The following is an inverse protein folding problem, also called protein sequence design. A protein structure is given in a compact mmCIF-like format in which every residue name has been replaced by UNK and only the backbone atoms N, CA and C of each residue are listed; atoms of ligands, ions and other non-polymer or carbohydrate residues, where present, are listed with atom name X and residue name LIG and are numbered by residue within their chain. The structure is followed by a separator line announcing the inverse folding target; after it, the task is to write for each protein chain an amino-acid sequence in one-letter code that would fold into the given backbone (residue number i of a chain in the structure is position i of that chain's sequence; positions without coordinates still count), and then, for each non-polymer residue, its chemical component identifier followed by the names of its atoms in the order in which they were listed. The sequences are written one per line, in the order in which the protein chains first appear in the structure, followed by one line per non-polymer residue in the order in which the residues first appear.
data_IF_821589092160
#
_entry.id   IF_821589092160
#
_cell.length_a   1.000
_cell.length_b   1.000
_cell.length_c   1.000
_cell.angle_alpha   90.00
_cell.angle_beta   90.00
_cell.angle_gamma   90.00
#
_symmetry.space_group_name_H-M   'P 1'
#
loop_
_entity.id
_entity.type
_entity.pdbx_description
1 polymer ?
#
# COMPACT_ATOMS: atom_id res chain seq x y z
N UNK A 1 8.65 -30.85 21.61
CA UNK A 1 8.90 -29.15 21.37
C UNK A 1 8.98 -28.16 22.79
N UNK A 2 8.12 -28.54 23.63
CA UNK A 2 8.52 -27.38 25.06
C UNK A 2 9.43 -27.53 26.01
N UNK A 3 10.10 -29.04 25.47
CA UNK A 3 11.36 -29.55 26.70
C UNK A 3 12.59 -29.26 26.16
N UNK A 4 12.32 -29.22 24.25
CA UNK A 4 13.70 -28.18 24.00
C UNK A 4 13.96 -26.76 23.53
N UNK A 5 12.58 -26.33 24.09
CA UNK A 5 12.25 -24.90 24.06
C UNK A 5 12.85 -23.92 25.93
N UNK A 6 12.88 -25.10 26.71
CA UNK A 6 13.10 -24.99 28.41
C UNK A 6 14.70 -24.87 28.20
N UNK A 7 15.48 -25.40 27.72
CA UNK A 7 16.79 -25.70 27.34
C UNK A 7 17.66 -24.27 26.48
N UNK A 8 16.37 -23.75 25.50
CA UNK A 8 16.85 -22.13 24.86
C UNK A 8 16.73 -21.15 26.13
N UNK A 9 15.72 -20.97 27.16
CA UNK A 9 15.34 -20.42 27.74
C UNK A 9 16.52 -19.74 28.52
N UNK A 10 17.38 -20.26 29.52
CA UNK A 10 18.80 -19.55 29.67
C UNK A 10 19.75 -19.07 28.82
N UNK A 11 19.84 -19.68 27.27
CA UNK A 11 20.44 -18.55 26.40
C UNK A 11 19.85 -17.86 25.66
N UNK A 12 18.21 -17.17 26.64
CA UNK A 12 18.19 -15.82 26.06
C UNK A 12 18.94 -14.42 26.20
N UNK A 13 19.71 -14.38 27.15
CA UNK A 13 20.21 -13.53 27.39
C UNK A 13 21.57 -13.19 26.58
N UNK A 14 22.04 -14.73 26.09
CA UNK A 14 22.96 -14.34 24.92
C UNK A 14 22.18 -14.38 23.54
N UNK A 15 21.44 -13.87 23.27
CA UNK A 15 20.40 -13.06 22.14
C UNK A 15 19.43 -14.49 21.60
N UNK A 16 19.76 -15.49 21.85
CA UNK A 16 19.02 -17.17 21.54
C UNK A 16 17.15 -16.41 21.46
N UNK A 17 16.63 -16.80 20.60
CA UNK A 17 15.16 -16.70 20.76
C UNK A 17 14.72 -17.96 20.28
N UNK A 18 13.51 -18.35 20.19
CA UNK A 18 12.39 -19.57 19.68
C UNK A 18 11.62 -19.19 18.89
N UNK A 19 10.46 -18.24 19.40
CA UNK A 19 9.64 -18.28 18.36
C UNK A 19 9.55 -16.35 18.09
N UNK A 20 9.10 -16.37 17.06
CA UNK A 20 8.61 -15.15 16.58
C UNK A 20 7.09 -14.86 16.51
N UNK A 21 6.35 -14.29 16.84
CA UNK A 21 5.27 -13.33 16.25
C UNK A 21 5.21 -12.39 15.17
N UNK A 22 4.93 -12.98 14.06
CA UNK A 22 4.84 -12.51 12.66
C UNK A 22 3.57 -11.37 12.49
N UNK A 23 3.65 -10.14 12.92
CA UNK A 23 2.50 -9.47 12.47
C UNK A 23 2.45 -8.90 11.29
N UNK A 24 3.76 -8.94 10.13
CA UNK A 24 3.45 -8.67 8.80
C UNK A 24 2.70 -9.72 8.01
N UNK A 25 2.27 -10.93 8.98
CA UNK A 25 0.88 -11.54 7.95
C UNK A 25 -0.09 -11.16 7.99
N UNK A 26 -1.10 -10.00 8.99
CA UNK A 26 -1.97 -9.35 9.42
C UNK A 26 -1.52 -7.92 8.54
N UNK A 27 -0.20 -7.52 8.50
CA UNK A 27 0.11 -5.93 7.61
C UNK A 27 -0.24 -6.04 5.96
N UNK A 28 0.00 -7.55 5.49
CA UNK A 28 0.54 -8.02 4.06
C UNK A 28 -1.07 -8.58 3.70
N UNK A 29 -2.30 -8.93 4.43
CA UNK A 29 -3.47 -8.96 4.31
C UNK A 29 -4.76 -7.89 4.26
N UNK A 30 -3.35 -6.42 5.05
CA UNK A 30 -3.95 -5.37 4.58
C UNK A 30 -5.24 -4.89 6.06
N UNK A 31 -4.50 -5.06 6.90
CA UNK A 31 -4.42 -4.71 8.79
C UNK A 31 -3.74 -2.97 8.75
N UNK A 32 -4.43 -2.22 9.67
CA UNK A 32 -3.81 -1.33 9.71
C UNK A 32 -3.10 -1.37 11.28
N UNK A 33 -2.63 -0.13 11.53
CA UNK A 33 -1.09 -0.73 12.81
C UNK A 33 -1.68 -0.65 14.00
N UNK A 34 -3.16 -0.31 14.27
CA UNK A 34 -4.15 -1.27 15.30
C UNK A 34 -4.39 -2.35 15.68
N UNK A 35 -4.36 -2.54 14.27
CA UNK A 35 -5.00 -4.70 14.05
C UNK A 35 -4.02 -5.75 14.34
N UNK A 36 -3.08 -4.65 13.74
CA UNK A 36 -1.70 -5.66 13.49
C UNK A 36 -0.96 -5.73 15.18
N UNK A 37 -1.01 -4.47 15.68
CA UNK A 37 -0.57 -4.15 17.44
C UNK A 37 -1.38 -5.31 18.34
N UNK A 38 -3.02 -5.55 18.06
CA UNK A 38 -3.68 -6.17 18.87
C UNK A 38 -3.77 -7.55 18.32
N UNK A 39 -3.35 -7.99 16.95
CA UNK A 39 -3.01 -9.37 16.63
C UNK A 39 -1.74 -9.48 17.73
N UNK A 40 -0.42 -8.81 17.60
CA UNK A 40 1.01 -9.43 17.81
C UNK A 40 0.42 -9.43 19.58
N UNK A 41 -0.20 -9.14 20.27
CA UNK A 41 -0.44 -9.08 22.00
C UNK A 41 -1.34 -10.03 21.69
N UNK A 42 -2.41 -10.47 21.49
CA UNK A 42 -2.96 -11.71 20.91
C UNK A 42 -2.27 -12.89 21.12
N UNK A 43 -1.84 -12.70 20.12
CA UNK A 43 -0.48 -14.34 19.90
C UNK A 43 0.54 -14.65 20.77
N UNK A 44 0.81 -13.33 21.02
CA UNK A 44 2.08 -13.58 22.01
C UNK A 44 1.51 -13.98 23.04
N UNK A 45 0.38 -13.31 23.76
CA UNK A 45 -0.26 -13.71 25.29
C UNK A 45 -0.34 -15.40 25.01
N UNK A 46 -1.47 -15.61 23.74
CA UNK A 46 -1.35 -17.38 23.79
C UNK A 46 0.07 -17.71 23.51
N UNK A 47 1.49 -17.61 23.46
CA UNK A 47 2.26 -18.15 23.33
C UNK A 47 2.73 -18.09 24.93
N UNK A 48 2.64 -17.34 25.65
CA UNK A 48 3.13 -17.12 26.92
C UNK A 48 2.21 -18.04 27.82
N UNK A 49 0.55 -18.30 27.34
CA UNK A 49 0.03 -18.63 28.44
C UNK A 49 0.36 -20.27 28.03
N UNK A 50 0.46 -20.47 26.59
CA UNK A 50 0.82 -22.05 26.53
C UNK A 50 2.79 -22.90 27.13
N UNK A 51 3.28 -21.50 27.23
CA UNK A 51 4.80 -21.97 27.43
C UNK A 51 4.74 -22.10 29.13
N UNK A 52 3.98 -21.47 29.66
CA UNK A 52 3.67 -21.20 30.85
C UNK A 52 2.96 -22.43 31.54
N UNK A 53 1.80 -22.84 30.73
CA UNK A 53 1.13 -23.74 31.15
C UNK A 53 2.04 -25.61 31.01
N UNK A 54 3.27 -25.51 29.98
CA UNK A 54 4.06 -26.25 30.01
C UNK A 54 5.57 -26.25 31.08
N UNK A 55 5.17 -25.43 32.16
CA UNK A 55 5.87 -25.48 32.70
C UNK A 55 7.36 -24.67 33.05
N UNK A 56 7.34 -23.32 31.77
CA UNK A 56 8.12 -22.03 31.73
C UNK A 56 7.92 -21.45 33.03
N UNK A 57 8.54 -20.57 33.36
CA UNK A 57 8.11 -19.28 34.07
C UNK A 57 8.00 -18.41 33.16
N UNK A 58 7.04 -17.27 33.56
CA UNK A 58 6.61 -15.89 32.59
C UNK A 58 8.08 -15.41 32.22
N UNK A 59 8.89 -15.08 32.72
CA UNK A 59 10.13 -14.67 32.67
C UNK A 59 10.64 -15.11 31.16
N UNK A 60 10.98 -16.69 31.59
CA UNK A 60 11.68 -17.52 30.66
C UNK A 60 11.17 -17.33 29.13
N UNK A 61 9.72 -17.68 29.55
CA UNK A 61 8.46 -18.20 28.30
C UNK A 61 8.76 -15.95 27.50
N UNK A 62 8.68 -15.08 28.21
CA UNK A 62 9.03 -13.86 27.30
C UNK A 62 9.98 -13.43 26.86
N UNK A 63 11.23 -14.16 27.29
CA UNK A 63 12.74 -13.81 27.06
C UNK A 63 13.13 -14.57 25.76
N UNK A 64 12.16 -15.67 25.25
CA UNK A 64 12.27 -16.54 24.24
C UNK A 64 11.64 -15.79 22.32
N UNK A 65 10.60 -14.90 23.03
CA UNK A 65 9.32 -14.39 21.85
C UNK A 65 10.21 -13.13 21.66
N UNK A 66 10.61 -13.12 20.13
CA UNK A 66 10.61 -11.65 18.79
C UNK A 66 9.26 -11.49 18.64
N UNK A 67 9.19 -10.31 17.98
CA UNK A 67 7.98 -9.80 17.32
C UNK A 67 8.36 -8.99 16.11
N UNK A 68 7.69 -9.34 14.70
CA UNK A 68 7.69 -9.14 13.85
C UNK A 68 6.75 -8.34 13.79
N UNK A 69 7.24 -6.64 12.73
CA UNK A 69 6.55 -5.79 12.78
C UNK A 69 6.66 -4.92 11.11
N UNK A 70 5.62 -4.87 10.66
CA UNK A 70 5.45 -3.78 9.55
C UNK A 70 5.78 -2.68 9.74
N UNK A 71 6.84 -1.88 8.69
CA UNK A 71 7.35 -0.68 9.41
C UNK A 71 6.61 0.05 7.49
N UNK A 72 6.04 1.32 7.99
CA UNK A 72 5.43 1.60 6.17
C UNK A 72 6.03 3.28 5.94
N UNK A 73 5.78 3.51 4.89
CA UNK A 73 6.72 5.27 4.30
C UNK A 73 5.32 6.18 4.87
N UNK A 74 4.43 5.45 6.04
CA UNK A 74 4.07 6.58 7.09
C UNK A 74 4.84 6.52 8.07
N UNK A 75 6.22 7.36 7.97
CA UNK A 75 6.87 7.97 9.05
C UNK A 75 6.02 8.16 10.38
N UNK A 76 5.16 9.18 10.60
CA UNK A 76 4.93 8.93 12.20
C UNK A 76 4.01 8.21 12.65
N UNK A 77 2.90 7.88 11.80
CA UNK A 77 2.46 6.55 12.19
C UNK A 77 3.60 5.02 12.19
N UNK A 78 4.43 4.95 11.71
CA UNK A 78 5.37 3.77 12.06
C UNK A 78 5.79 3.67 13.70
N UNK A 79 6.90 5.34 13.34
CA UNK A 79 7.21 5.76 14.78
C UNK A 79 5.92 5.25 15.88
N UNK A 80 5.36 5.64 15.82
CA UNK A 80 4.09 5.86 17.07
C UNK A 80 3.58 4.24 17.24
N UNK A 81 3.96 3.41 16.23
CA UNK A 81 3.28 1.91 16.09
C UNK A 81 4.48 0.91 17.38
N UNK A 82 5.45 1.03 16.45
CA UNK A 82 6.50 0.89 17.49
C UNK A 82 6.94 1.10 18.88
N UNK A 83 6.65 2.53 18.99
CA UNK A 83 6.41 2.86 20.85
C UNK A 83 5.54 2.01 21.14
N UNK A 84 4.25 2.33 20.77
CA UNK A 84 2.80 1.45 21.66
C UNK A 84 2.97 0.49 21.57
N UNK A 85 3.14 -0.68 20.53
CA UNK A 85 3.65 -2.04 20.86
C UNK A 85 4.38 -2.32 22.02
N UNK A 86 5.70 -1.94 22.39
CA UNK A 86 6.59 -1.62 23.32
C UNK A 86 5.73 -1.46 24.73
N UNK A 87 5.08 -0.48 24.20
CA UNK A 87 3.75 0.07 25.82
C UNK A 87 3.01 -1.14 26.25
N UNK A 88 2.21 -1.59 25.43
CA UNK A 88 1.13 -2.20 25.29
C UNK A 88 1.42 -3.76 25.63
N UNK A 89 2.21 -4.09 25.50
CA UNK A 89 3.33 -5.99 25.32
C UNK A 89 3.60 -5.38 27.00
N UNK A 90 4.18 -4.43 27.51
CA UNK A 90 4.76 -4.50 29.16
C UNK A 90 3.67 -4.78 29.74
N UNK A 91 2.90 -3.70 29.72
CA UNK A 91 1.24 -4.32 30.02
C UNK A 91 0.90 -5.57 30.36
N UNK A 92 0.92 -6.34 29.41
CA UNK A 92 1.12 -7.83 28.88
C UNK A 92 1.95 -8.34 29.88
N UNK A 93 3.02 -8.06 30.05
CA UNK A 93 4.22 -8.71 30.98
C UNK A 93 4.02 -8.26 31.98
N UNK A 94 3.42 -7.22 32.74
CA UNK A 94 3.31 -7.01 33.84
C UNK A 94 2.10 -7.94 34.43
N UNK A 95 0.76 -8.14 33.93
CA UNK A 95 -0.23 -9.08 34.38
C UNK A 95 0.00 -10.25 34.34
N UNK A 96 1.21 -10.72 33.50
CA UNK A 96 1.67 -11.80 33.46
C UNK A 96 2.55 -12.35 34.42
N UNK A 97 2.92 -11.37 35.58
CA UNK A 97 3.74 -11.64 36.31
C UNK A 97 5.47 -11.58 36.23
N UNK A 98 5.71 -11.23 35.06
CA UNK A 98 7.23 -10.80 34.39
C UNK A 98 7.59 -9.92 35.30
N UNK A 99 8.61 -10.11 35.94
CA UNK A 99 9.63 -9.08 36.88
C UNK A 99 9.58 -7.74 36.14
N UNK A 100 9.50 -6.68 36.39
CA UNK A 100 10.05 -5.28 35.85
C UNK A 100 11.40 -5.40 35.62
N UNK A 101 11.63 -4.39 33.98
CA UNK A 101 12.53 -5.05 33.61
C UNK A 101 13.23 -6.06 32.57
N UNK A 102 12.62 -6.63 33.07
CA UNK A 102 12.41 -8.10 32.20
C UNK A 102 11.48 -8.53 30.97
N UNK A 103 11.44 -9.05 30.14
CA UNK A 103 10.17 -9.54 29.23
C UNK A 103 9.94 -7.99 28.07
N UNK A 104 10.67 -7.26 27.81
CA UNK A 104 10.77 -6.10 26.96
C UNK A 104 10.39 -6.41 25.63
N UNK A 105 9.93 -6.22 24.73
CA UNK A 105 9.50 -6.41 23.20
C UNK A 105 10.39 -6.46 22.68
N UNK A 106 11.13 -7.28 21.81
CA UNK A 106 12.43 -7.62 20.86
C UNK A 106 11.40 -7.35 19.55
N UNK A 107 11.94 -6.17 18.65
CA UNK A 107 11.09 -5.85 18.15
C UNK A 107 12.18 -5.91 16.26
N UNK A 108 12.01 -6.77 15.54
CA UNK A 108 12.31 -6.63 14.61
C UNK A 108 11.57 -6.47 12.99
N UNK A 109 11.38 -5.16 12.52
CA UNK A 109 11.14 -4.33 11.28
C UNK A 109 10.92 -4.74 10.17
N UNK A 110 10.14 -4.71 9.47
CA UNK A 110 10.36 -5.14 8.12
C UNK A 110 9.58 -4.38 7.17
N UNK A 111 9.88 -3.62 6.47
CA UNK A 111 9.55 -2.75 5.38
C UNK A 111 8.35 -2.93 4.71
N UNK A 112 6.94 -2.61 4.64
CA UNK A 112 6.13 -3.18 4.13
C UNK A 112 5.99 -3.33 2.68
N UNK A 113 5.29 -4.66 2.23
CA UNK A 113 5.53 -5.66 1.12
C UNK A 113 4.22 -4.77 0.61
N UNK A 114 2.80 -4.50 1.26
CA UNK A 114 2.00 -4.07 0.72
C UNK A 114 2.06 -2.86 -0.57
N UNK A 115 3.46 -1.96 0.19
CA UNK A 115 3.24 -0.31 -0.36
C UNK A 115 4.59 -0.52 -1.27
N UNK A 116 4.74 -2.01 -1.92
CA UNK A 116 5.21 -2.14 -2.73
C UNK A 116 4.87 -1.98 -4.16
N UNK A 117 5.85 -1.33 -5.00
CA UNK A 117 4.71 -1.21 -6.29
C UNK A 117 5.20 -2.12 -7.54
N UNK A 118 5.08 -2.70 -8.57
CA UNK A 118 5.46 -3.32 -9.69
C UNK A 118 6.03 -2.29 -10.33
N UNK A 119 5.14 -1.50 -10.53
CA UNK A 119 5.22 0.02 -11.40
C UNK A 119 6.00 1.09 -10.98
N UNK A 120 6.96 1.44 -12.04
CA UNK A 120 7.90 2.67 -11.31
C UNK A 120 8.25 1.73 -9.85
N UNK A 121 9.31 1.12 -9.81
CA UNK A 121 9.63 0.21 -8.78
C UNK A 121 10.93 1.08 -8.19
N UNK A 122 11.56 1.99 -8.76
CA UNK A 122 12.46 2.59 -8.36
C UNK A 122 12.26 3.40 -6.95
N UNK A 123 10.46 3.83 -6.96
CA UNK A 123 9.82 4.88 -6.19
C UNK A 123 10.03 3.94 -4.47
N UNK A 124 9.62 2.38 -4.81
CA UNK A 124 9.69 1.56 -3.47
C UNK A 124 11.40 1.76 -2.90
N UNK A 125 12.75 2.22 -3.51
CA UNK A 125 13.66 2.49 -2.60
C UNK A 125 13.17 3.87 -1.53
N UNK A 126 12.88 4.86 -2.06
CA UNK A 126 12.11 6.07 -1.21
C UNK A 126 10.94 5.82 -0.22
N UNK A 127 10.09 4.52 -0.42
CA UNK A 127 9.19 4.28 0.42
C UNK A 127 9.93 3.35 1.42
N UNK A 128 11.05 2.14 1.14
CA UNK A 128 12.03 1.90 1.93
C UNK A 128 12.69 2.69 3.05
N UNK A 129 13.26 3.78 2.34
CA UNK A 129 13.80 4.90 2.73
C UNK A 129 13.75 5.13 4.34
N UNK A 130 12.20 5.79 3.88
CA UNK A 130 10.98 6.35 4.76
C UNK A 130 10.80 5.07 5.82
N UNK A 131 10.30 3.97 5.49
CA UNK A 131 10.00 2.77 6.40
C UNK A 131 11.12 2.71 7.19
N UNK A 132 12.72 2.41 6.78
CA UNK A 132 13.53 2.04 7.44
C UNK A 132 14.01 3.10 8.70
N UNK A 133 14.01 4.43 7.82
CA UNK A 133 14.18 5.70 8.84
C UNK A 133 13.10 5.76 9.99
N UNK A 134 11.71 5.60 9.67
CA UNK A 134 10.91 5.11 11.04
C UNK A 134 10.84 4.18 11.58
N UNK A 135 11.20 3.02 11.26
CA UNK A 135 11.63 1.77 11.86
C UNK A 135 13.07 1.82 13.25
N UNK A 136 14.04 2.72 12.44
CA UNK A 136 15.04 2.88 13.70
C UNK A 136 14.88 4.08 14.85
N UNK A 137 14.07 4.79 13.84
CA UNK A 137 13.72 6.21 15.21
C UNK A 137 12.74 5.59 16.03
N UNK A 138 11.76 4.77 15.63
CA UNK A 138 10.98 4.28 16.97
C UNK A 138 11.41 3.01 17.67
N UNK A 139 12.49 2.92 17.59
CA UNK A 139 13.60 2.45 18.14
C UNK A 139 13.61 0.60 17.64
N UNK A 140 13.01 -0.11 16.95
CA UNK A 140 13.31 -1.05 16.53
C UNK A 140 14.68 -2.01 16.51
N UNK A 141 14.64 -3.38 17.21
CA UNK A 141 16.23 -4.09 17.86
C UNK A 141 16.52 -4.46 16.28
N UNK A 142 16.19 -4.63 15.03
CA UNK A 142 16.64 -5.13 13.90
C UNK A 142 15.41 -4.69 12.82
N UNK A 143 16.12 -4.26 11.67
CA UNK A 143 15.14 -3.66 10.67
C UNK A 143 15.86 -4.50 9.85
N UNK A 144 14.62 -4.37 8.47
CA UNK A 144 14.97 -5.53 7.04
C UNK A 144 14.04 -4.26 6.27
N UNK A 145 15.06 -4.26 5.76
CA UNK A 145 14.50 -3.44 4.31
C UNK A 145 14.05 -4.44 3.23
N UNK A 146 13.04 -4.39 2.36
CA UNK A 146 12.79 -5.24 1.67
C UNK A 146 13.59 -4.94 0.34
N UNK A 147 14.08 -5.17 -0.88
CA UNK A 147 14.07 -5.02 -2.35
C UNK A 147 13.41 -4.09 -3.08
N UNK A 148 13.68 -3.13 -3.52
CA UNK A 148 13.01 -2.04 -4.65
C UNK A 148 12.01 -2.85 -5.80
N UNK A 149 12.47 -4.05 -5.72
CA UNK A 149 11.89 -4.92 -6.74
C UNK A 149 11.37 -6.12 -6.19
N UNK A 150 10.84 -6.00 -5.03
CA UNK A 150 10.06 -7.01 -3.75
C UNK A 150 9.02 -7.59 -4.89
N UNK A 151 8.32 -6.60 -5.44
CA UNK A 151 6.88 -6.41 -6.05
C UNK A 151 7.06 -7.61 -7.30
N UNK A 152 8.34 -7.59 -7.84
CA UNK A 152 8.30 -7.99 -9.74
C UNK A 152 8.83 -9.48 -9.51
N UNK A 153 9.96 -9.84 -8.47
CA UNK A 153 9.92 -10.99 -8.53
C UNK A 153 11.60 -11.02 -7.39
N UNK A 154 12.19 -12.36 -7.61
CA UNK A 154 13.05 -12.56 -6.54
C UNK A 154 14.47 -11.53 -6.61
N UNK A 155 14.65 -10.65 -5.62
CA UNK A 155 15.66 -9.77 -5.53
C UNK A 155 17.33 -10.48 -6.00
N UNK A 156 17.99 -9.43 -6.56
CA UNK A 156 19.28 -10.12 -7.29
C UNK A 156 20.65 -9.50 -6.01
N UNK A 157 21.45 -9.66 -6.81
CA UNK A 157 22.96 -8.64 -5.95
C UNK A 157 22.62 -7.16 -5.69
N UNK A 158 22.23 -6.46 -6.31
CA UNK A 158 22.46 -5.29 -6.72
C UNK A 158 21.21 -4.68 -6.12
N UNK A 159 19.72 -5.21 -6.04
CA UNK A 159 18.79 -4.84 -5.50
C UNK A 159 18.69 -5.37 -3.59
N UNK A 160 19.73 -6.10 -3.45
CA UNK A 160 19.87 -6.39 -1.90
C UNK A 160 20.81 -5.82 -1.56
N UNK A 161 22.26 -5.37 -1.95
CA UNK A 161 22.98 -4.29 -1.71
C UNK A 161 21.97 -3.17 -1.24
N UNK A 162 21.95 -2.48 -1.91
CA UNK A 162 20.69 -1.29 -2.09
C UNK A 162 20.22 -1.19 -0.79
N UNK A 163 19.03 -2.53 -0.73
CA UNK A 163 18.42 -2.26 0.53
C UNK A 163 18.99 -2.28 1.62
N UNK A 164 20.18 -3.09 1.71
CA UNK A 164 21.24 -3.26 2.57
C UNK A 164 21.92 -1.52 3.35
N UNK A 165 22.15 -1.39 2.05
CA UNK A 165 23.00 0.02 2.20
C UNK A 165 22.19 1.38 2.67
N UNK A 166 20.86 1.02 2.45
CA UNK A 166 20.14 1.84 3.03
C UNK A 166 19.93 1.76 4.38
N UNK A 167 20.13 1.09 5.22
CA UNK A 167 20.55 1.27 6.94
C UNK A 167 21.57 1.43 7.00
N UNK A 168 22.58 1.25 6.44
CA UNK A 168 23.98 1.37 6.44
C UNK A 168 24.15 3.29 6.70
N UNK A 169 23.87 3.98 5.33
CA UNK A 169 23.58 5.16 5.44
C UNK A 169 22.64 6.20 6.03
N UNK A 170 21.63 5.35 7.01
CA UNK A 170 21.06 5.97 8.15
C UNK A 170 21.69 5.41 9.32
N UNK A 171 22.87 5.27 9.42
CA UNK A 171 23.12 4.56 10.22
C UNK A 171 24.70 5.22 10.51
N UNK A 172 25.40 5.27 9.20
CA UNK A 172 26.85 6.09 9.40
C UNK A 172 27.06 7.33 8.92
N UNK A 173 25.69 7.92 8.20
CA UNK A 173 26.03 8.99 6.88
C UNK A 173 25.31 10.47 7.78
N UNK A 174 23.94 9.60 8.16
CA UNK A 174 22.88 10.43 8.82
C UNK A 174 22.81 10.91 10.23
N UNK A 175 23.49 9.42 10.68
CA UNK A 175 23.15 9.55 12.19
C UNK A 175 22.16 9.44 13.22
N UNK A 176 21.55 8.11 12.32
CA UNK A 176 20.32 8.29 12.73
C UNK A 176 20.03 7.62 14.25
N UNK A 177 20.89 6.81 14.55
CA UNK A 177 20.75 5.72 15.55
C UNK A 177 22.31 6.36 16.82
N UNK A 178 22.29 7.75 16.88
CA UNK A 178 23.51 8.00 17.82
C UNK A 178 22.37 8.81 19.09
N UNK A 179 21.16 8.93 18.72
CA UNK A 179 19.85 9.30 19.98
C UNK A 179 19.13 8.54 20.33
N UNK A 180 18.78 8.00 21.24
CA UNK A 180 17.64 6.95 21.68
C UNK A 180 16.47 7.58 21.80
N UNK A 181 15.64 7.10 20.98
CA UNK A 181 14.10 7.68 20.71
C UNK A 181 14.08 9.47 20.71
N UNK A 182 15.25 9.78 19.42
CA UNK A 182 14.52 11.45 19.10
C UNK A 182 13.61 11.90 19.14
N UNK A 183 12.23 11.30 19.34
CA UNK A 183 10.75 11.70 18.73
C UNK A 183 10.47 11.45 20.06
N UNK A 184 11.03 11.03 20.97
CA UNK A 184 10.20 11.24 22.55
C UNK A 184 10.59 12.99 23.02
N UNK A 185 9.15 13.27 23.49
CA UNK A 185 8.97 14.56 24.17
C UNK A 185 8.50 15.35 22.59
N UNK A 186 7.84 14.91 21.54
CA UNK A 186 7.11 15.44 19.96
C UNK A 186 6.02 15.27 20.88
N UNK A 187 5.06 16.35 21.42
CA UNK A 187 3.37 16.00 21.52
C UNK A 187 2.74 15.43 20.39
N UNK A 188 3.13 15.71 19.30
CA UNK A 188 2.28 15.28 18.22
C UNK A 188 2.60 12.90 18.35
N UNK A 189 3.53 12.83 17.96
CA UNK A 189 4.10 11.60 18.21
C UNK A 189 3.41 10.98 19.78
N UNK A 190 3.77 11.37 20.83
CA UNK A 190 3.51 10.97 22.13
C UNK A 190 1.76 10.56 22.10
N UNK A 191 1.06 11.10 21.23
CA UNK A 191 -0.29 11.52 21.60
C UNK A 191 -0.55 10.56 20.49
N UNK A 192 -0.19 10.70 19.41
CA UNK A 192 -0.38 9.26 18.08
C UNK A 192 0.04 8.13 19.05
N UNK A 193 1.56 7.86 19.79
CA UNK A 193 1.08 6.44 20.48
C UNK A 193 0.33 6.22 21.29
N UNK A 194 -0.36 7.10 22.12
CA UNK A 194 -1.15 6.76 23.35
C UNK A 194 -2.55 6.07 22.37
N UNK A 195 -2.68 6.92 21.88
CA UNK A 195 -4.03 6.68 20.74
C UNK A 195 -4.00 5.17 20.14
N UNK A 196 -2.66 5.18 19.59
CA UNK A 196 -2.69 3.63 19.05
C UNK A 196 -2.67 2.76 19.95
N UNK A 197 -2.16 2.85 21.18
CA UNK A 197 -1.82 2.20 22.31
C UNK A 197 -3.15 1.17 22.98
N UNK A 198 -3.84 2.61 23.41
CA UNK A 198 -5.69 2.61 23.26
C UNK A 198 -6.52 2.04 22.59
N UNK A 199 -6.62 2.08 21.46
CA UNK A 199 -7.04 1.42 20.26
C UNK A 199 -6.72 0.28 20.18
N UNK A 200 -5.78 -0.36 20.04
CA UNK A 200 -4.98 -1.82 19.87
C UNK A 200 -5.28 -2.21 21.17
N UNK A 201 -4.97 -2.12 22.15
CA UNK A 201 -5.55 -2.68 23.57
C UNK A 201 -7.09 -2.66 23.54
N UNK A 202 -7.73 -1.88 23.17
CA UNK A 202 -9.30 -2.07 23.04
C UNK A 202 -9.51 -3.27 22.03
N UNK A 203 -9.22 -3.58 20.89
CA UNK A 203 -9.35 -4.68 19.93
C UNK A 203 -8.62 -6.05 20.28
N UNK A 204 -7.53 -5.53 21.43
CA UNK A 204 -7.14 -7.10 22.31
C UNK A 204 -8.04 -7.66 22.61
N UNK A 205 -8.67 -6.57 23.72
CA UNK A 205 -9.39 -7.39 24.84
C UNK A 205 -10.63 -8.06 24.09
N UNK A 206 -11.20 -7.25 22.92
CA UNK A 206 -12.02 -8.00 21.65
C UNK A 206 -11.75 -9.47 21.60
N UNK A 207 -10.68 -9.41 21.18
CA UNK A 207 -9.78 -10.52 20.56
C UNK A 207 -9.94 -11.98 21.57
N UNK A 208 -9.53 -11.07 23.36
CA UNK A 208 -9.59 -12.24 24.37
C UNK A 208 -11.18 -12.26 24.81
N UNK A 209 -12.18 -11.89 24.42
CA UNK A 209 -13.24 -11.61 24.90
C UNK A 209 -13.58 -12.67 23.99
N UNK A 210 -13.66 -12.93 22.82
CA UNK A 210 -13.56 -14.09 22.06
C UNK A 210 -12.98 -15.50 22.48
N UNK A 211 -12.20 -15.74 23.43
CA UNK A 211 -11.77 -16.92 23.73
C UNK A 211 -10.08 -16.56 23.60
N UNK A 212 -9.66 -15.84 22.89
CA UNK A 212 -8.64 -15.48 22.51
C UNK A 212 -8.38 -15.61 21.01
N UNK A 213 -7.05 -15.48 20.53
CA UNK A 213 -6.01 -15.39 19.15
C UNK A 213 -6.59 -17.28 18.48
N UNK A 214 -6.99 -18.71 18.88
CA UNK A 214 -6.98 -19.52 18.59
C UNK A 214 -8.21 -20.11 18.99
N UNK A 215 -9.42 -19.58 19.31
CA UNK A 215 -10.40 -19.73 19.48
C UNK A 215 -11.51 -18.91 18.66
N UNK A 216 -12.03 -17.97 18.91
CA UNK A 216 -13.08 -16.87 18.28
C UNK A 216 -12.44 -15.52 17.45
N UNK A 217 -10.68 -15.05 18.31
CA UNK A 217 -10.52 -14.42 18.14
C UNK A 217 -9.90 -14.02 16.79
N UNK A 218 -9.63 -14.80 15.68
CA UNK A 218 -9.32 -15.06 14.23
C UNK A 218 -9.90 -14.26 13.56
N UNK A 219 -11.74 -14.74 14.09
CA UNK A 219 -12.54 -13.95 13.71
C UNK A 219 -12.80 -12.39 13.74
N UNK A 220 -12.28 -12.38 14.64
CA UNK A 220 -12.81 -9.98 15.13
C UNK A 220 -11.46 -9.52 14.02
N UNK A 221 -10.25 -10.42 14.11
CA UNK A 221 -8.68 -9.65 13.54
C UNK A 221 -9.19 -9.84 12.11
N UNK A 222 -9.76 -11.04 10.99
CA UNK A 222 -9.96 -11.19 9.73
C UNK A 222 -11.15 -9.70 9.33
N UNK A 223 -12.33 -9.82 10.36
CA UNK A 223 -13.47 -8.63 10.47
C UNK A 223 -12.72 -7.39 10.12
N UNK A 224 -11.86 -6.80 10.90
CA UNK A 224 -11.41 -5.57 11.25
C UNK A 224 -10.14 -5.34 10.11
N UNK A 225 -9.22 -6.66 9.36
CA UNK A 225 -8.25 -6.89 8.10
C UNK A 225 -9.53 -6.31 7.00
N UNK A 226 -10.48 -6.91 6.98
CA UNK A 226 -11.86 -6.75 5.39
C UNK A 226 -11.68 -5.37 5.44
N UNK A 227 -12.50 -4.97 7.04
CA UNK A 227 -12.75 -3.44 6.90
C UNK A 227 -12.03 -2.46 6.77
N UNK A 228 -11.15 -2.97 6.76
CA UNK A 228 -9.47 -1.77 6.87
C UNK A 228 -9.17 -2.13 5.62
N UNK A 229 -9.12 -3.02 4.86
CA UNK A 229 -8.45 -3.17 3.36
C UNK A 229 -9.17 -2.15 2.46
N UNK A 230 -11.14 -2.91 2.79
CA UNK A 230 -11.91 -2.25 1.52
C UNK A 230 -12.05 -0.89 1.76
N UNK A 231 -11.62 -0.37 3.01
CA UNK A 231 -11.56 1.42 3.02
C UNK A 231 -10.44 1.90 2.27
N UNK A 232 -9.52 1.23 2.77
CA UNK A 232 -8.04 1.41 1.48
C UNK A 232 -8.32 1.26 0.21
N UNK A 233 -8.78 0.60 -0.37
CA UNK A 233 -9.88 0.09 -1.76
C UNK A 233 -10.15 1.18 -2.43
N UNK A 234 -10.89 1.57 -1.35
CA UNK A 234 -12.16 2.96 -1.91
C UNK A 234 -11.23 4.15 -1.98
N UNK A 235 -10.25 4.60 -1.07
CA UNK A 235 -9.45 5.70 -1.21
C UNK A 235 -8.36 6.08 -2.15
N UNK A 236 -7.60 4.65 -2.35
CA UNK A 236 -6.72 4.45 -3.76
C UNK A 236 -7.80 4.56 -4.87
N UNK A 237 -8.73 4.21 -4.76
CA UNK A 237 -9.88 3.95 -6.17
C UNK A 237 -10.14 5.75 -6.33
N UNK A 238 -10.24 6.73 -5.15
CA UNK A 238 -10.76 7.76 -5.53
C UNK A 238 -9.32 9.00 -5.78
N UNK A 239 -8.44 7.87 -5.67
CA UNK A 239 -6.87 9.09 -5.06
C UNK A 239 -6.86 9.71 -4.42
N UNK A 240 -7.48 9.79 -2.95
CA UNK A 240 -7.72 10.27 -2.05
C UNK A 240 -6.13 9.66 -1.30
N UNK A 241 -6.11 8.56 -1.40
CA UNK A 241 -4.45 7.80 -1.07
C UNK A 241 -3.84 7.50 -2.35
N UNK A 242 -3.02 8.51 -2.59
CA UNK A 242 -1.69 8.58 -3.78
C UNK A 242 -1.06 7.41 -3.80
N UNK A 243 -1.05 6.69 -4.81
CA UNK A 243 0.06 5.57 -5.00
C UNK A 243 0.92 6.39 -6.27
N UNK A 244 1.68 7.43 -6.00
CA UNK A 244 3.10 8.09 -6.83
C UNK A 244 3.62 7.28 -7.96
N UNK A 245 4.06 7.39 -8.51
CA UNK A 245 4.35 6.33 -9.66
C UNK A 245 3.63 5.55 -10.77
N UNK A 246 2.08 5.11 -9.90
CA UNK A 246 1.05 4.27 -10.30
C UNK A 246 -0.32 5.24 -10.37
N UNK A 247 -0.92 5.71 -9.21
CA UNK A 247 -2.37 5.95 -9.33
C UNK A 247 -2.14 7.44 -9.73
N UNK A 248 -0.81 8.08 -9.22
CA UNK A 248 -0.25 9.60 -9.48
C UNK A 248 0.62 9.52 -10.12
N UNK A 249 0.70 10.54 -11.30
CA UNK A 249 2.09 10.63 -12.28
C UNK A 249 3.08 9.51 -12.95
N UNK A 250 1.96 8.71 -13.28
CA UNK A 250 2.54 7.44 -13.56
C UNK A 250 3.62 7.53 -14.94
N UNK A 251 4.28 7.00 -15.48
CA UNK A 251 5.13 6.80 -16.11
C UNK A 251 4.54 5.62 -17.26
N UNK A 252 3.94 5.79 -17.92
CA UNK A 252 3.59 4.61 -19.02
C UNK A 252 4.54 4.16 -19.70
N UNK A 253 5.13 4.13 -20.20
CA UNK A 253 6.12 3.29 -21.22
C UNK A 253 7.78 3.25 -20.32
N UNK A 254 7.31 2.57 -19.37
CA UNK A 254 8.58 2.36 -18.98
C UNK A 254 9.32 0.69 -18.94
N UNK A 255 10.51 1.29 -18.79
CA UNK A 255 11.47 0.00 -18.72
C UNK A 255 11.58 -0.97 -17.41
N UNK A 256 10.44 -1.94 -17.36
CA UNK A 256 10.22 -2.69 -15.79
C UNK A 256 11.91 -3.75 -15.83
N UNK A 257 12.84 -3.74 -14.91
CA UNK A 257 13.43 -4.71 -14.21
C UNK A 257 13.24 -5.67 -14.40
N UNK A 258 13.67 -6.88 -14.98
CA UNK A 258 13.99 -8.28 -15.24
C UNK A 258 13.81 -9.35 -14.09
N UNK A 259 12.94 -10.28 -13.37
CA UNK A 259 13.57 -10.96 -12.47
C UNK A 259 13.08 -12.23 -12.45
N UNK A 260 14.09 -13.15 -11.91
CA UNK A 260 13.35 -14.50 -11.76
C UNK A 260 11.95 -13.97 -10.53
N UNK A 261 10.84 -15.41 -10.86
CA UNK A 261 9.86 -14.86 -10.43
C UNK A 261 10.20 -15.79 -9.39
N UNK A 262 9.30 -15.15 -8.01
CA UNK A 262 9.25 -16.23 -6.59
C UNK A 262 8.49 -17.57 -7.14
N UNK A 263 9.29 -18.98 -6.34
CA UNK A 263 8.47 -19.61 -6.21
C UNK A 263 7.03 -19.95 -6.16
N UNK A 264 5.93 -21.07 -6.70
CA UNK A 264 4.83 -20.83 -6.82
C UNK A 264 3.85 -20.45 -5.12
N UNK A 265 4.73 -21.09 -4.53
CA UNK A 265 4.16 -21.69 -2.98
C UNK A 265 4.75 -20.47 -2.27
N UNK A 266 5.51 -19.13 -2.95
CA UNK A 266 5.61 -17.82 -1.78
C UNK A 266 4.52 -17.19 -1.79
N UNK A 267 4.05 -17.20 -0.46
CA UNK A 267 2.75 -16.28 -0.12
C UNK A 267 2.71 -14.77 -1.30
N UNK A 268 1.74 -14.75 -1.82
CA UNK A 268 1.51 -13.17 -2.84
C UNK A 268 1.05 -12.13 -1.54
N UNK A 269 1.75 -11.22 -1.68
CA UNK A 269 1.13 -10.24 -1.13
C UNK A 269 0.29 -9.42 -2.09
N UNK A 270 -0.83 -8.71 -1.59
CA UNK A 270 -1.82 -7.63 -2.69
C UNK A 270 -1.31 -6.11 -2.09
N UNK A 271 -0.54 -5.75 -3.28
CA UNK A 271 0.08 -3.86 -3.27
C UNK A 271 -1.19 -3.28 -2.73
N UNK A 272 -0.87 -2.30 -2.31
CA UNK A 272 -2.03 -1.18 -2.43
C UNK A 272 -2.04 -0.37 -3.57
N UNK A 273 -1.89 -0.86 -4.59
CA UNK A 273 -1.71 -0.21 -5.86
C UNK A 273 -2.33 -1.30 -6.82
N UNK A 274 -2.82 -3.16 -5.99
CA UNK A 274 -2.85 -3.44 -7.03
C UNK A 274 -4.30 -3.36 -8.27
N UNK A 275 -5.04 -2.60 -7.99
CA UNK A 275 -6.68 -2.54 -9.02
C UNK A 275 -5.40 -1.33 -9.76
N UNK A 276 -5.05 -0.36 -10.06
CA UNK A 276 -4.53 -0.05 -11.06
C UNK A 276 -3.29 -0.65 -11.93
N UNK A 277 -2.35 -1.67 -10.89
CA UNK A 277 -1.50 -2.51 -11.46
C UNK A 277 -1.84 -3.82 -12.49
N UNK A 278 -2.98 -4.07 -12.02
CA UNK A 278 -4.30 -5.28 -13.11
C UNK A 278 -4.59 -4.81 -14.40
N UNK A 279 -4.72 -2.95 -14.57
CA UNK A 279 -5.40 -2.37 -15.41
C UNK A 279 -3.86 -1.96 -16.64
N UNK A 280 -2.31 -1.37 -15.88
CA UNK A 280 -1.42 -1.37 -16.45
C UNK A 280 -0.90 -2.81 -16.96
N UNK A 281 -0.94 -3.88 -16.37
CA UNK A 281 -0.54 -5.59 -16.77
C UNK A 281 -0.87 -5.72 -18.21
N UNK A 282 -2.14 -5.31 -18.59
CA UNK A 282 -2.71 -4.86 -19.62
C UNK A 282 -3.03 -3.42 -20.74
N UNK A 283 -2.21 -3.24 -20.62
CA UNK A 283 -2.26 -1.93 -21.47
C UNK A 283 -3.56 -1.96 -22.38
N UNK A 284 -4.17 -0.51 -22.80
CA UNK A 284 -5.39 -0.51 -23.74
C UNK A 284 -4.22 -0.59 -25.38
N UNK A 285 -4.97 -1.32 -26.32
CA UNK A 285 -4.33 -1.34 -26.97
C UNK A 285 -4.29 0.08 -28.48
N UNK A 286 -5.60 0.98 -27.82
CA UNK A 286 -6.28 2.19 -28.46
C UNK A 286 -5.87 3.87 -27.65
N UNK A 287 -5.15 4.37 -28.09
CA UNK A 287 -5.15 5.88 -27.16
C UNK A 287 -6.72 6.52 -27.26
N UNK A 288 -6.35 7.54 -26.51
CA UNK A 288 -7.77 7.91 -26.17
C UNK A 288 -7.00 9.46 -27.02
N UNK A 289 -7.48 10.13 -27.80
CA UNK A 289 -7.60 11.31 -28.31
C UNK A 289 -8.04 12.67 -27.44
N UNK A 290 -7.37 13.62 -26.91
CA UNK A 290 -7.04 15.06 -26.68
C UNK A 290 -7.84 15.49 -27.26
N UNK A 291 -8.48 16.12 -27.31
CA UNK A 291 -9.37 17.31 -28.17
C UNK A 291 -9.03 18.52 -27.45
N UNK A 292 -7.95 19.11 -27.29
CA UNK A 292 -7.51 20.59 -26.32
C UNK A 292 -8.29 21.11 -26.70
N UNK A 293 -8.60 22.36 -26.16
CA UNK A 293 -9.53 23.80 -26.41
C UNK A 293 -9.09 24.66 -25.79
N UNK A 294 -9.01 25.68 -26.67
CA UNK A 294 -7.99 26.77 -26.07
C UNK A 294 -6.45 27.20 -26.37
N UNK A 295 -5.96 28.19 -25.84
CA UNK A 295 -4.87 28.28 -25.88
C UNK A 295 -4.12 27.33 -25.16
N UNK A 296 -2.25 26.68 -25.71
CA UNK A 296 -1.82 25.86 -24.34
C UNK A 296 -1.80 25.91 -22.82
N UNK A 297 -1.77 27.34 -22.65
CA UNK A 297 -1.86 28.27 -20.96
C UNK A 297 -3.18 27.70 -20.61
N UNK A 298 -4.47 27.23 -21.51
CA UNK A 298 -5.53 27.05 -20.93
C UNK A 298 -5.97 25.59 -20.96
N UNK A 299 -5.69 24.70 -21.70
CA UNK A 299 -5.87 23.59 -22.14
C UNK A 299 -5.18 22.87 -20.81
N UNK A 300 -3.81 23.15 -20.84
CA UNK A 300 -3.37 22.35 -20.43
C UNK A 300 -3.49 21.29 -18.80
N UNK A 301 -3.83 22.61 -17.62
CA UNK A 301 -4.37 21.89 -16.61
C UNK A 301 -5.06 20.23 -16.45
N UNK A 302 -6.07 20.56 -17.58
CA UNK A 302 -6.97 19.27 -17.82
C UNK A 302 -6.59 18.66 -18.85
N UNK A 303 -5.81 18.63 -20.16
CA UNK A 303 -5.25 17.75 -20.60
C UNK A 303 -4.20 17.29 -19.70
N UNK A 304 -3.27 17.57 -19.12
CA UNK A 304 -2.38 16.68 -17.95
C UNK A 304 -3.04 16.42 -17.03
N UNK A 305 -4.14 16.43 -16.41
CA UNK A 305 -5.07 15.47 -15.54
C UNK A 305 -5.65 14.75 -16.28
N UNK A 306 -5.94 15.07 -17.61
CA UNK A 306 -6.73 13.45 -17.91
C UNK A 306 -5.51 12.89 -18.49
N UNK A 307 -4.19 13.19 -19.24
CA UNK A 307 -3.22 12.46 -19.40
C UNK A 307 -2.72 11.56 -18.36
N UNK A 308 -2.38 12.02 -17.18
CA UNK A 308 -2.00 11.07 -16.31
C UNK A 308 -2.92 10.02 -15.45
N UNK A 309 -4.46 10.44 -15.73
CA UNK A 309 -5.41 9.93 -14.88
C UNK A 309 -5.69 8.53 -16.34
N UNK A 310 -5.83 8.78 -17.41
CA UNK A 310 -5.87 7.61 -18.13
C UNK A 310 -3.99 6.77 -18.45
N UNK A 311 -3.59 7.47 -18.54
CA UNK A 311 -2.09 6.60 -17.92
C UNK A 311 -1.82 5.82 -16.64
N UNK A 312 -2.83 5.68 -15.94
CA UNK A 312 -2.81 5.49 -14.62
C UNK A 312 -3.60 4.20 -14.67
N UNK A 313 -4.35 3.99 -15.89
CA UNK A 313 -5.24 2.72 -16.35
C UNK A 313 -4.34 2.05 -17.82
N UNK A 314 -3.39 2.39 -17.94
CA UNK A 314 -2.47 1.83 -18.82
C UNK A 314 -3.02 2.25 -20.16
N UNK A 315 -3.66 3.67 -20.27
CA UNK A 315 -4.29 3.98 -21.35
C UNK A 315 -3.47 4.80 -22.29
N UNK A 316 -2.67 4.81 -23.34
CA UNK A 316 -2.08 6.27 -24.16
C UNK A 316 -3.15 7.37 -24.36
N UNK A 317 -2.49 8.04 -24.74
CA UNK A 317 -3.08 9.58 -25.37
C UNK A 317 -2.37 10.19 -26.93
N UNK A 318 -3.03 10.81 -27.26
CA UNK A 318 -3.00 11.60 -28.44
C UNK A 318 -3.54 13.06 -28.36
N UNK A 319 -2.80 13.92 -28.41
CA UNK A 319 -3.14 15.35 -28.26
C UNK A 319 -3.35 16.23 -29.68
N UNK A 320 -4.06 17.29 -29.52
CA UNK A 320 -4.68 18.09 -30.69
C UNK A 320 -3.55 19.52 -30.60
N UNK A 321 -3.38 19.67 -29.60
CA UNK A 321 -2.33 20.75 -29.52
C UNK A 321 -3.19 22.09 -29.08
N UNK A 322 -2.93 23.05 -29.38
CA UNK A 322 -3.42 24.42 -29.66
C UNK A 322 -4.33 24.81 -30.26
N UNK A 323 -5.59 24.70 -30.41
CA UNK A 323 -6.54 25.35 -31.06
C UNK A 323 -7.70 26.09 -30.77
N UNK A 324 -8.27 26.88 -31.69
CA UNK A 324 -9.14 28.11 -31.71
C UNK A 324 -10.37 27.68 -32.08
N UNK A 325 -10.93 26.46 -32.41
CA UNK A 325 -12.37 26.31 -32.79
C UNK A 325 -12.24 24.82 -33.42
N UNK A 326 -13.15 24.23 -33.49
CA UNK A 326 -14.04 22.90 -33.86
C UNK A 326 -12.50 22.33 -35.30
N UNK A 327 -12.94 23.00 -35.95
CA UNK A 327 -11.97 22.84 -37.65
C UNK A 327 -10.31 22.53 -37.19
N UNK A 328 -9.77 23.12 -36.10
CA UNK A 328 -7.98 22.95 -35.54
C UNK A 328 -8.63 21.63 -34.99
N UNK A 329 -9.28 21.17 -34.06
CA UNK A 329 -9.24 20.12 -33.46
C UNK A 329 -9.34 18.75 -34.25
N UNK A 330 -10.63 18.90 -35.18
CA UNK A 330 -10.58 18.12 -36.28
C UNK A 330 -9.41 18.01 -37.11
N UNK A 331 -8.56 18.98 -37.56
CA UNK A 331 -8.05 18.61 -38.51
C UNK A 331 -6.58 18.01 -37.37
N UNK A 332 -6.46 17.70 -36.79
CA UNK A 332 -5.40 16.74 -35.89
C UNK A 332 -6.30 14.88 -35.23
N UNK A 333 -7.31 15.16 -35.42
CA UNK A 333 -8.37 13.86 -35.12
C UNK A 333 -8.20 12.79 -36.37
N UNK A 334 -7.75 11.16 -35.87
CA UNK A 334 -6.94 10.47 -36.76
C UNK A 334 -8.01 9.12 -36.59
N UNK A 335 -9.67 9.34 -36.43
CA UNK A 335 -10.47 8.53 -36.10
C UNK A 335 -10.88 7.55 -34.68
N UNK A 336 -9.51 8.00 -33.73
CA UNK A 336 -9.84 7.28 -32.20
C UNK A 336 -10.96 7.41 -31.96
N UNK A 337 -11.11 6.17 -31.22
CA UNK A 337 -12.63 5.63 -30.96
C UNK A 337 -13.14 6.62 -30.08
N UNK A 338 -12.64 7.00 -28.76
CA UNK A 338 -12.50 7.44 -27.72
C UNK A 338 -11.89 8.70 -28.21
N UNK A 339 -12.12 9.90 -27.60
CA UNK A 339 -12.10 11.30 -27.50
C UNK A 339 -12.61 11.97 -25.98
N UNK A 340 -11.89 12.85 -25.51
CA UNK A 340 -11.62 13.95 -24.01
C UNK A 340 -11.91 15.09 -24.62
N UNK A 341 -12.50 16.02 -24.27
CA UNK A 341 -12.28 17.56 -23.95
C UNK A 341 -11.70 18.11 -23.17
N UNK A 342 -10.60 19.04 -23.31
CA UNK A 342 -9.88 18.71 -22.32
C UNK A 342 -9.87 20.91 -22.62
N UNK A 343 -10.47 21.96 -21.74
CA UNK A 343 -9.99 23.24 -22.00
C UNK A 343 -10.57 23.60 -20.80
N UNK A 344 -10.95 24.98 -20.51
CA UNK A 344 -11.38 25.91 -19.66
C UNK A 344 -13.37 25.69 -19.99
N UNK A 345 -13.41 26.38 -18.62
CA UNK A 345 -15.28 25.98 -18.64
C UNK A 345 -15.91 26.94 -20.11
N UNK A 346 -15.58 28.00 -20.15
CA UNK A 346 -15.80 28.67 -20.48
C UNK A 346 -15.56 28.33 -22.22
N UNK A 347 -14.52 27.37 -22.89
CA UNK A 347 -14.63 26.80 -24.38
C UNK A 347 -15.91 25.70 -24.28
N UNK A 348 -15.96 25.02 -23.02
CA UNK A 348 -17.10 24.22 -23.24
C UNK A 348 -18.34 24.80 -23.29
N UNK A 349 -18.74 25.85 -22.91
CA UNK A 349 -20.21 26.78 -22.79
C UNK A 349 -20.21 27.10 -23.65
N UNK A 350 -18.92 27.74 -24.97
CA UNK A 350 -19.23 28.54 -26.54
C UNK A 350 -19.05 27.25 -27.53
N UNK A 351 -18.67 26.05 -27.03
CA UNK A 351 -18.27 25.13 -28.37
C UNK A 351 -18.05 24.11 -28.47
N UNK A 352 -18.31 23.23 -27.13
CA UNK A 352 -18.32 22.05 -26.74
C UNK A 352 -18.63 21.66 -27.09
N UNK A 353 -19.95 21.83 -27.18
CA UNK A 353 -21.64 20.90 -28.11
C UNK A 353 -21.32 20.29 -29.47
N UNK A 354 -20.74 21.40 -29.75
CA UNK A 354 -20.43 21.64 -31.69
C UNK A 354 -19.73 20.63 -31.63
N UNK A 355 -18.00 20.86 -30.81
CA UNK A 355 -17.41 20.21 -30.93
C UNK A 355 -17.43 18.65 -31.01
N UNK A 356 -18.48 18.42 -29.93
CA UNK A 356 -18.57 16.67 -29.49
C UNK A 356 -19.52 16.47 -30.78
N UNK A 357 -20.74 16.98 -31.19
CA UNK A 357 -21.18 16.69 -32.26
C UNK A 357 -19.96 15.81 -33.87
N UNK A 358 -19.25 17.03 -34.13
CA UNK A 358 -18.73 16.80 -35.11
C UNK A 358 -17.31 16.27 -34.96
N UNK A 359 -16.61 15.48 -33.98
CA UNK A 359 -15.84 14.39 -33.15
C UNK A 359 -16.58 12.94 -33.86
N UNK A 360 -18.30 13.18 -33.22
CA UNK A 360 -18.96 11.83 -33.23
C UNK A 360 -19.07 11.47 -34.57
N UNK A 361 -19.44 12.97 -35.59
CA UNK A 361 -19.60 12.44 -37.28
C UNK A 361 -18.50 12.51 -37.49
N UNK A 362 -17.22 12.71 -37.53
CA UNK A 362 -15.90 11.89 -37.78
C UNK A 362 -15.61 10.52 -37.37
N UNK A 363 -16.39 9.96 -36.85
CA UNK A 363 -15.87 8.65 -36.21
C UNK A 363 -16.13 8.19 -34.81
N UNK A 364 -15.79 9.39 -33.74
CA UNK A 364 -15.91 9.01 -32.44
C UNK A 364 -17.17 8.28 -31.76
N UNK A 365 -17.09 7.59 -31.29
CA UNK A 365 -17.72 6.68 -30.36
C UNK A 365 -18.14 7.21 -29.52
N UNK A 366 -17.51 7.29 -28.77
CA UNK A 366 -17.20 8.10 -26.87
C UNK A 366 -16.88 8.98 -26.71
N UNK A 367 -17.72 10.22 -26.26
CA UNK A 367 -16.83 11.64 -25.95
C UNK A 367 -16.87 11.89 -24.25
N UNK A 368 -15.75 11.91 -24.32
CA UNK A 368 -15.32 12.37 -22.51
C UNK A 368 -15.25 13.55 -22.29
N UNK A 369 -15.82 14.11 -21.10
CA UNK A 369 -15.01 15.29 -20.58
C UNK A 369 -13.57 15.36 -19.63
N UNK A 370 -13.14 16.54 -19.68
CA UNK A 370 -11.99 16.52 -18.38
C UNK A 370 -12.47 18.21 -17.91
N UNK A 371 -13.18 17.25 -16.52
CA UNK A 371 -14.21 18.23 -15.30
C UNK A 371 -15.55 17.86 -15.01
N UNK A 372 -16.60 18.33 -14.74
CA UNK A 372 -17.80 18.11 -14.44
C UNK A 372 -18.64 17.62 -15.36
N UNK A 373 -19.79 16.89 -15.00
CA UNK A 373 -20.48 15.99 -15.97
C UNK A 373 -21.61 17.47 -16.92
N UNK A 374 -21.53 17.57 -18.19
CA UNK A 374 -22.07 17.86 -19.37
C UNK A 374 -23.43 16.86 -19.87
N UNK A 375 -24.10 17.74 -20.16
CA UNK A 375 -25.16 16.55 -20.78
C UNK A 375 -24.99 15.95 -22.40
N UNK A 376 -23.28 16.68 -23.57
CA UNK A 376 -22.98 16.64 -24.35
C UNK A 376 -22.40 14.97 -24.56
N UNK A 377 -21.57 14.84 -23.60
CA UNK A 377 -20.38 13.88 -23.23
C UNK A 377 -21.04 12.92 -22.67
N UNK A 378 -20.44 11.41 -22.99
CA UNK A 378 -21.05 10.42 -22.38
C UNK A 378 -20.62 9.94 -20.80
N UNK A 379 -19.33 10.60 -20.56
CA UNK A 379 -19.10 10.11 -19.56
C UNK A 379 -17.64 11.69 -19.27
N UNK A 380 -17.65 11.66 -17.26
CA UNK A 380 -16.69 13.07 -17.17
C UNK A 380 -15.60 12.41 -15.83
N UNK A 381 -14.50 13.19 -16.17
CA UNK A 381 -13.46 12.84 -15.02
C UNK A 381 -12.99 13.78 -14.24
N UNK A 382 -13.80 14.35 -12.70
CA UNK A 382 -12.97 15.27 -12.03
C UNK A 382 -12.12 14.80 -11.11
N UNK A 383 -11.44 15.91 -10.03
CA UNK A 383 -10.88 15.36 -8.93
C UNK A 383 -11.99 14.93 -7.65
N UNK A 384 -11.58 13.58 -7.25
CA UNK A 384 -11.96 13.40 -5.91
C UNK A 384 -13.28 12.16 -6.45
N UNK A 385 -12.99 12.25 -8.18
CA UNK A 385 -14.16 10.73 -8.62
C UNK A 385 -13.44 9.39 -8.27
N UNK A 386 -14.49 8.10 -8.54
CA UNK A 386 -13.75 6.80 -8.67
C UNK A 386 -13.15 6.84 -10.46
N UNK A 387 -11.87 7.03 -10.12
CA UNK A 387 -10.97 7.05 -10.95
C UNK A 387 -10.63 5.48 -11.24
N UNK A 388 -10.64 4.56 -10.63
CA UNK A 388 -10.67 3.46 -11.58
C UNK A 388 -12.33 2.79 -12.06
N UNK A 389 -13.28 3.15 -10.86
CA UNK A 389 -14.79 3.37 -12.28
C UNK A 389 -14.57 3.80 -13.92
N UNK A 390 -14.25 5.30 -13.69
CA UNK A 390 -13.68 5.70 -15.26
C UNK A 390 -12.76 5.10 -15.91
N UNK A 391 -11.91 4.99 -15.32
CA UNK A 391 -11.16 3.79 -16.40
C UNK A 391 -11.62 2.75 -16.85
N UNK A 392 -11.73 1.87 -15.83
CA UNK A 392 -12.90 0.62 -16.31
C UNK A 392 -13.66 0.98 -17.52
N UNK A 393 -14.69 2.14 -17.14
CA UNK A 393 -16.02 2.47 -18.03
C UNK A 393 -15.03 2.86 -19.77
N UNK A 394 -13.78 3.90 -19.43
CA UNK A 394 -13.22 4.22 -20.86
C UNK A 394 -12.38 3.27 -21.39
N UNK A 395 -11.62 1.64 -20.65
CA UNK A 395 -11.50 0.68 -21.14
C UNK A 395 -12.19 -0.11 -22.09
N UNK A 396 -13.74 -0.31 -21.78
CA UNK A 396 -14.93 -0.85 -21.92
C UNK A 396 -15.04 0.09 -23.46
N UNK A 397 -15.01 1.34 -23.35
CA UNK A 397 -15.47 2.43 -24.47
C UNK A 397 -14.42 2.03 -25.79
N UNK A 398 -13.26 1.93 -25.57
CA UNK A 398 -11.99 1.46 -25.96
C UNK A 398 -12.02 0.14 -26.81
N UNK A 399 -12.86 -1.15 -26.33
CA UNK A 399 -13.23 -2.34 -26.71
C UNK A 399 -11.94 -3.32 -25.91
N UNK A 400 -11.58 -2.60 -24.93
CA UNK A 400 -10.84 -4.00 -24.16
C UNK A 400 -12.33 -4.75 -23.50
N UNK A 401 -12.26 -5.74 -23.12
CA UNK A 401 -12.92 -6.57 -22.00
C UNK A 401 -11.92 -6.52 -20.69
N UNK A 402 -12.03 -5.56 -19.89
CA UNK A 402 -11.44 -5.57 -18.86
C UNK A 402 -11.90 -6.52 -17.65
N UNK A 403 -13.00 -7.05 -17.87
CA UNK A 403 -13.84 -8.11 -16.98
C UNK A 403 -13.74 -9.45 -16.86
N UNK A 404 -12.52 -9.74 -18.26
CA UNK A 404 -11.90 -10.82 -18.64
C UNK A 404 -10.78 -11.07 -17.71
N UNK A 405 -10.35 -10.29 -17.59
CA UNK A 405 -8.69 -10.22 -17.22
C UNK A 405 -9.02 -10.60 -15.19
N UNK A 406 -9.89 -9.78 -14.58
CA UNK A 406 -10.78 -9.75 -13.35
C UNK A 406 -10.76 -11.34 -12.97
N UNK A 407 -11.75 -12.39 -13.80
CA UNK A 407 -11.67 -13.63 -13.86
C UNK A 407 -10.73 -14.42 -13.90
N UNK A 408 -9.23 -13.78 -14.27
CA UNK A 408 -8.38 -14.63 -14.17
C UNK A 408 -7.40 -14.09 -12.98
N UNK A 409 -7.64 -13.33 -12.35
CA UNK A 409 -6.78 -12.78 -10.90
C UNK A 409 -7.85 -13.42 -9.83
N UNK A 410 -9.16 -13.59 -10.09
CA UNK A 410 -9.87 -13.84 -9.07
C UNK A 410 -10.03 -14.91 -8.02
N UNK A 411 -9.58 -15.84 -8.76
CA UNK A 411 -9.55 -17.51 -8.12
C UNK A 411 -7.96 -17.69 -8.30
N UNK A 412 -8.01 -18.21 -6.59
CA UNK A 412 -6.95 -18.96 -5.72
C UNK A 412 -6.79 -19.22 -5.23
N UNK A 413 -8.50 -19.33 -4.90
CA UNK A 413 -9.16 -20.45 -3.94
C UNK A 413 -9.91 -21.65 -3.78
N UNK A 414 -10.08 -22.02 -5.33
CA UNK A 414 -10.59 -23.38 -5.16
C UNK A 414 -9.42 -24.39 -5.19
N UNK A 415 -9.24 -25.06 -3.54
CA UNK A 415 -7.65 -25.52 -3.62
C UNK A 415 -7.28 -26.27 -2.78
N UNK A 416 -8.23 -25.87 -1.85
CA UNK A 416 -7.32 -26.28 -0.05
C UNK A 416 -8.92 -27.30 0.78
N UNK A 417 -9.19 -28.39 0.09
CA UNK A 417 -9.83 -29.03 0.50
C UNK A 417 -8.92 -30.50 0.69
N UNK A 418 -7.38 -30.78 1.94
CA UNK A 418 -7.05 -31.84 2.05
C UNK A 418 -5.96 -31.83 3.05
#
# INVERSE_FOLDING_TARGET
MVGALADLAPRAGEGVRALVVDGTAVHDSGASDVVEVAYLLAVGTAYLRSLVTHGLSAEDAASLVEFRLAATDEQFPTIAKLRAARLVWSRVAEVCGVPAGHGGMVQHAVTSAPMTTRFDPWTNLLRGTVAAFAAGVGGATAVTVLPFDHAIGQPDAFSRRIARNTSSLLIQEAHVAVVTDPAGGSYAVERLTADLASAAWALFQRIEAAGGILAGGWDVVGEAVTGVAGRRDDLVARRRLAVTGVSEFPLLHETLPTREPFPEEAPRVRSYAHAFEELRSAPAAAPVFLATMGTVAQHTPRATFMANLLAAGGVDTVTAGPTSGVGDVLAGYDRERVVCLAGPDAAYAEWGAELAEALRSAGAATVLVAGRPVEWADDSAATGDDALAFLHRTRTALGDDPAGSLAAAADPTEGADR
#
